data_IF_111375490884
#
_entry.id   IF_111375490884
#
_cell.length_a   1.000
_cell.length_b   1.000
_cell.length_c   1.000
_cell.angle_alpha   90.00
_cell.angle_beta   90.00
_cell.angle_gamma   90.00
#
_symmetry.space_group_name_H-M   'P 1'
#
loop_
_entity.id
_entity.type
_entity.pdbx_description
1 polymer ?
#
# COMPACT_ATOMS: atom_id res chain seq x y z
N UNK A 1 55.15 -9.53 24.70
CA UNK A 1 53.46 -8.92 24.97
C UNK A 1 53.32 -7.56 24.66
N UNK A 2 53.62 -7.10 23.19
CA UNK A 2 52.83 -5.91 22.63
C UNK A 2 51.99 -5.99 21.71
N UNK A 3 50.48 -5.34 22.56
CA UNK A 3 49.49 -4.87 21.19
C UNK A 3 49.71 -3.24 21.09
N UNK A 4 49.80 -3.17 20.35
CA UNK A 4 50.19 -1.56 19.46
C UNK A 4 48.45 -0.91 19.73
N UNK A 5 48.47 0.36 19.66
CA UNK A 5 46.66 0.81 19.99
C UNK A 5 46.37 1.30 18.48
N UNK A 6 45.19 0.11 17.86
CA UNK A 6 44.87 0.39 16.45
C UNK A 6 43.81 1.34 16.31
N UNK A 7 44.59 2.61 15.94
CA UNK A 7 43.72 3.44 15.12
C UNK A 7 42.56 2.89 14.28
N UNK A 8 40.83 3.06 15.04
CA UNK A 8 39.83 2.75 14.38
C UNK A 8 39.73 3.83 13.79
N UNK A 9 40.28 3.73 12.30
CA UNK A 9 39.79 4.77 11.15
C UNK A 9 37.58 4.03 10.71
N UNK A 10 37.00 4.63 11.39
CA UNK A 10 35.92 4.87 11.40
C UNK A 10 36.16 5.73 9.73
N UNK A 11 35.43 5.33 8.63
CA UNK A 11 35.10 5.45 7.71
C UNK A 11 33.74 5.92 7.55
N UNK A 12 33.53 7.30 8.26
CA UNK A 12 31.95 7.85 8.24
C UNK A 12 31.48 7.93 6.37
N UNK A 13 31.20 7.26 5.64
CA UNK A 13 30.18 7.30 4.63
C UNK A 13 29.54 8.47 4.90
N UNK A 14 30.29 9.71 3.98
CA UNK A 14 29.92 10.83 3.84
C UNK A 14 28.38 10.92 2.95
N UNK A 15 27.46 10.43 3.12
CA UNK A 15 25.68 10.27 2.70
C UNK A 15 25.92 11.75 2.41
N UNK A 16 26.20 12.16 0.89
CA UNK A 16 25.74 13.35 0.10
C UNK A 16 24.34 13.77 0.22
N UNK A 17 23.93 14.89 1.83
CA UNK A 17 22.43 15.33 1.58
C UNK A 17 23.28 17.05 2.21
N UNK A 18 23.87 17.73 1.42
CA UNK A 18 23.81 19.39 1.63
C UNK A 18 23.13 19.32 0.34
N UNK A 19 21.86 20.04 0.19
CA UNK A 19 21.34 20.87 -1.27
C UNK A 19 22.24 21.59 -1.74
N UNK A 20 23.02 21.79 -2.38
CA UNK A 20 23.70 22.96 -2.90
C UNK A 20 22.28 24.20 -2.82
N UNK A 21 22.94 25.38 -2.43
CA UNK A 21 22.29 26.36 -2.49
C UNK A 21 21.27 27.09 -3.33
N UNK A 22 20.14 26.04 -3.88
CA UNK A 22 19.06 25.99 -4.87
C UNK A 22 17.83 25.33 -3.89
N UNK A 23 16.24 26.69 -4.23
CA UNK A 23 15.70 26.57 -3.48
C UNK A 23 15.18 25.40 -3.27
N UNK A 24 14.43 24.21 -1.76
CA UNK A 24 14.12 22.95 -1.77
C UNK A 24 13.07 22.41 -2.80
N UNK A 25 13.47 21.19 -3.19
CA UNK A 25 12.49 20.98 -4.08
C UNK A 25 11.38 20.82 -3.87
N UNK A 26 10.10 21.00 -4.27
CA UNK A 26 9.18 20.69 -3.63
C UNK A 26 8.37 19.46 -3.60
N UNK A 27 8.05 18.34 -2.61
CA UNK A 27 7.58 17.52 -2.23
C UNK A 27 6.77 16.57 -3.31
N UNK A 28 7.63 15.68 -3.78
CA UNK A 28 7.13 15.29 -5.18
C UNK A 28 5.49 14.33 -4.73
N UNK A 29 4.29 15.19 -5.47
CA UNK A 29 2.90 14.33 -4.83
C UNK A 29 2.49 13.79 -6.68
N UNK A 30 2.13 12.65 -6.54
CA UNK A 30 1.35 12.11 -7.45
C UNK A 30 0.18 12.55 -7.46
N UNK A 31 0.29 12.15 -9.27
CA UNK A 31 -1.50 12.25 -9.84
C UNK A 31 -2.22 11.55 -9.25
N UNK A 32 -3.53 12.50 -8.79
CA UNK A 32 -4.50 11.64 -8.58
C UNK A 32 -5.33 10.31 -9.04
N UNK A 33 -4.97 8.95 -8.64
CA UNK A 33 -5.62 7.69 -9.27
C UNK A 33 -4.07 6.94 -9.37
N UNK A 34 -2.82 7.63 -9.44
CA UNK A 34 -1.68 6.95 -9.48
C UNK A 34 -1.24 5.85 -8.49
N UNK A 35 -1.49 6.41 -6.94
CA UNK A 35 -1.44 5.52 -5.89
C UNK A 35 -2.97 4.25 -5.61
N UNK A 36 -4.34 5.04 -5.65
CA UNK A 36 -4.96 3.92 -6.39
C UNK A 36 -4.74 2.72 -6.95
N UNK A 37 -4.33 3.00 -8.46
CA UNK A 37 -4.22 1.86 -9.03
C UNK A 37 -2.78 1.31 -8.85
N UNK A 38 -1.91 1.68 -7.80
CA UNK A 38 -0.78 0.66 -7.37
C UNK A 38 -1.46 -0.24 -6.28
N UNK A 39 -2.46 0.51 -5.55
CA UNK A 39 -2.80 -0.25 -4.58
C UNK A 39 -4.10 -1.26 -5.21
N UNK A 40 -4.82 -0.86 -5.68
CA UNK A 40 -5.37 -1.91 -6.74
C UNK A 40 -4.81 -3.60 -6.75
N UNK A 41 -3.80 -2.83 -7.84
CA UNK A 41 -2.61 -4.02 -8.92
C UNK A 41 -1.81 -4.65 -7.54
N UNK A 42 -1.57 -3.88 -5.98
CA UNK A 42 -0.56 -4.97 -4.98
C UNK A 42 -1.82 -5.94 -4.82
N UNK A 43 -3.16 -5.17 -3.86
CA UNK A 43 -4.05 -6.16 -3.39
C UNK A 43 -5.20 -6.83 -4.05
N UNK A 44 -5.01 -7.18 -5.49
CA UNK A 44 -5.49 -8.17 -6.41
C UNK A 44 -4.25 -9.34 -6.71
N UNK A 45 -2.99 -8.66 -6.35
CA UNK A 45 -1.61 -9.47 -6.74
C UNK A 45 -1.97 -10.38 -5.10
N UNK A 46 -1.75 -10.09 -4.12
CA UNK A 46 -1.34 -11.14 -3.29
C UNK A 46 -2.95 -10.21 -1.96
N UNK A 47 -3.20 -11.53 -1.24
CA UNK A 47 -4.48 -11.36 -0.60
C UNK A 47 -4.21 -11.45 0.68
N UNK A 48 -3.74 -10.84 1.35
CA UNK A 48 -3.67 -9.78 2.35
C UNK A 48 -4.70 -9.92 3.25
N UNK A 49 -5.09 -9.60 4.62
CA UNK A 49 -6.51 -9.40 4.57
C UNK A 49 -5.92 -7.40 4.85
N UNK A 50 -7.13 -6.71 4.16
CA UNK A 50 -6.96 -5.35 4.47
C UNK A 50 -7.38 -5.16 5.83
N UNK A 51 -7.90 -5.46 6.32
CA UNK A 51 -8.23 -5.22 8.00
C UNK A 51 -7.97 -6.02 9.02
N UNK A 52 -7.24 -5.91 9.90
CA UNK A 52 -6.77 -6.56 11.31
C UNK A 52 -7.65 -7.95 11.42
N UNK A 53 -6.85 -9.45 11.42
CA UNK A 53 -7.37 -10.39 12.15
C UNK A 53 -8.55 -10.24 13.48
N UNK A 54 -7.79 -9.45 14.30
CA UNK A 54 -8.59 -9.90 15.63
C UNK A 54 -9.86 -8.81 15.52
N UNK A 55 -10.02 -7.28 15.16
CA UNK A 55 -11.57 -7.17 15.01
C UNK A 55 -12.35 -7.81 14.30
N UNK A 56 -11.93 -8.37 13.05
CA UNK A 56 -12.65 -8.89 12.11
C UNK A 56 -13.58 -10.24 12.90
N UNK A 57 -12.23 -11.08 13.46
CA UNK A 57 -12.91 -12.56 14.28
C UNK A 57 -13.58 -12.49 15.61
N UNK A 58 -13.81 -11.02 16.18
CA UNK A 58 -14.57 -10.50 17.11
C UNK A 58 -15.81 -10.43 16.34
N UNK A 59 -15.94 -9.44 15.47
CA UNK A 59 -17.05 -9.21 15.11
C UNK A 59 -18.03 -10.41 14.26
N UNK A 60 -17.32 -11.61 13.59
CA UNK A 60 -17.48 -12.60 13.38
C UNK A 60 -18.34 -13.55 14.47
N UNK A 61 -17.78 -13.76 16.02
CA UNK A 61 -18.28 -14.29 16.91
C UNK A 61 -19.13 -13.80 17.66
N UNK A 62 -19.51 -12.45 17.32
CA UNK A 62 -20.35 -11.58 17.88
C UNK A 62 -22.10 -11.85 17.49
N UNK A 63 -22.02 -12.38 16.19
CA UNK A 63 -22.80 -12.44 14.51
C UNK A 63 -23.49 -13.45 14.94
N UNK A 64 -22.07 -14.74 15.24
CA UNK A 64 -22.49 -15.73 15.48
C UNK A 64 -23.39 -16.44 16.36
N UNK A 65 -23.03 -15.66 17.55
CA UNK A 65 -23.12 -15.97 18.68
C UNK A 65 -25.08 -15.37 19.00
N UNK A 66 -25.46 -14.88 18.14
CA UNK A 66 -26.69 -13.77 18.27
C UNK A 66 -27.98 -15.10 17.33
N UNK A 67 -27.34 -16.23 16.97
CA UNK A 67 -27.99 -17.23 16.03
C UNK A 67 -28.28 -18.51 17.04
N UNK A 68 -26.49 -19.19 17.75
CA UNK A 68 -25.98 -19.89 18.22
C UNK A 68 -25.19 -19.97 19.38
N UNK A 69 -25.62 -20.24 20.80
CA UNK A 69 -24.27 -19.99 21.33
C UNK A 69 -23.03 -20.60 21.45
N UNK A 70 -23.27 -21.91 21.08
CA UNK A 70 -22.03 -23.02 21.24
C UNK A 70 -21.23 -23.23 19.81
N UNK A 71 -21.29 -22.05 19.12
CA UNK A 71 -20.46 -22.63 17.61
C UNK A 71 -19.24 -22.38 17.98
N UNK A 72 -18.03 -23.30 17.49
CA UNK A 72 -16.65 -23.54 17.30
C UNK A 72 -15.80 -23.11 16.17
N UNK A 73 -15.22 -22.25 15.74
CA UNK A 73 -14.95 -21.40 14.75
C UNK A 73 -13.34 -22.40 14.43
N UNK A 74 -13.34 -23.09 13.44
CA UNK A 74 -11.82 -23.62 12.33
C UNK A 74 -10.91 -22.50 12.16
N UNK A 75 -9.46 -22.24 12.85
CA UNK A 75 -8.75 -20.98 12.68
C UNK A 75 -8.25 -21.21 11.07
N UNK A 76 -8.76 -21.55 9.81
CA UNK A 76 -8.73 -21.55 8.47
C UNK A 76 -10.24 -20.70 7.82
N UNK A 77 -11.40 -20.53 8.65
CA UNK A 77 -12.73 -20.23 8.78
C UNK A 77 -12.34 -18.91 8.56
N UNK A 78 -11.29 -17.84 9.28
CA UNK A 78 -11.53 -16.98 8.98
C UNK A 78 -10.23 -16.55 7.71
N UNK A 79 -9.59 -17.41 6.99
CA UNK A 79 -8.71 -17.12 5.95
C UNK A 79 -9.12 -16.78 4.69
N UNK A 80 -9.34 -15.73 4.09
CA UNK A 80 -9.85 -15.25 2.59
C UNK A 80 -8.91 -16.47 1.69
N UNK A 81 -9.36 -17.02 0.89
CA UNK A 81 -8.65 -17.89 -0.27
C UNK A 81 -8.71 -17.10 -0.99
N UNK A 82 -7.42 -17.20 -2.47
CA UNK A 82 -7.36 -17.15 -3.56
C UNK A 82 -8.04 -17.36 -4.58
N UNK A 83 -8.38 -18.27 -4.59
CA UNK A 83 -9.80 -18.74 -5.56
C UNK A 83 -11.10 -18.11 -5.75
N UNK A 84 -11.20 -17.11 -4.98
CA UNK A 84 -12.73 -16.63 -4.74
C UNK A 84 -12.64 -15.42 -5.17
N UNK A 85 -11.95 -14.28 -5.15
CA UNK A 85 -12.29 -12.99 -5.28
C UNK A 85 -11.81 -12.21 -6.78
N UNK A 86 -11.05 -13.24 -7.62
CA UNK A 86 -10.53 -12.64 -8.84
C UNK A 86 -12.03 -12.51 -9.99
N UNK A 87 -13.09 -12.06 -9.39
CA UNK A 87 -13.92 -10.42 -10.43
C UNK A 87 -13.54 -9.33 -10.45
N UNK A 88 -12.67 -9.26 -11.26
CA UNK A 88 -12.49 -7.68 -11.75
C UNK A 88 -12.20 -7.83 -13.00
N UNK A 89 -13.29 -7.49 -14.09
CA UNK A 89 -13.20 -7.28 -15.59
C UNK A 89 -12.40 -6.23 -15.54
N UNK A 90 -11.15 -6.17 -16.17
CA UNK A 90 -9.92 -5.52 -16.95
C UNK A 90 -10.71 -3.87 -17.39
N UNK A 91 -11.34 -2.95 -16.93
CA UNK A 91 -12.11 -1.66 -17.30
C UNK A 91 -10.96 -1.29 -18.04
N UNK A 92 -10.99 -0.58 -19.31
CA UNK A 92 -10.03 0.27 -20.39
C UNK A 92 -10.36 0.89 -19.54
N UNK A 93 -9.38 2.01 -19.15
CA UNK A 93 -9.76 3.43 -18.47
C UNK A 93 -9.53 4.08 -19.78
N UNK A 94 -10.75 4.10 -20.54
CA UNK A 94 -10.53 5.85 -21.68
C UNK A 94 -10.56 7.23 -21.26
N UNK A 95 -9.41 7.34 -21.64
CA UNK A 95 -8.89 8.66 -21.15
C UNK A 95 -10.04 10.02 -21.10
N UNK A 96 -10.39 10.16 -20.48
CA UNK A 96 -10.76 11.76 -20.27
C UNK A 96 -10.42 12.94 -20.88
N UNK A 97 -10.91 12.79 -22.53
CA UNK A 97 -10.47 13.86 -23.51
C UNK A 97 -11.07 15.31 -22.98
N UNK A 98 -10.11 16.11 -22.75
CA UNK A 98 -10.72 17.69 -22.50
C UNK A 98 -11.80 18.18 -23.52
N UNK A 99 -12.34 18.53 -23.63
CA UNK A 99 -13.51 19.66 -24.34
C UNK A 99 -12.39 20.51 -24.95
N UNK A 100 -12.42 20.33 -26.08
CA UNK A 100 -11.81 21.64 -27.07
C UNK A 100 -12.85 22.73 -27.20
N UNK A 101 -12.70 24.07 -26.00
CA UNK A 101 -13.54 24.99 -27.02
C UNK A 101 -12.41 25.64 -27.96
N UNK A 102 -13.31 26.17 -29.25
CA UNK A 102 -12.68 26.98 -30.38
C UNK A 102 -12.39 27.79 -30.03
N UNK A 103 -11.25 28.28 -30.19
CA UNK A 103 -10.74 29.74 -29.83
C UNK A 103 -11.36 30.65 -30.83
N UNK A 104 -12.19 31.64 -30.34
CA UNK A 104 -12.84 32.60 -31.50
C UNK A 104 -11.63 33.55 -32.25
N UNK A 105 -11.17 33.44 -33.14
CA UNK A 105 -10.28 34.66 -33.85
C UNK A 105 -10.90 36.39 -33.80
N UNK A 106 -10.12 37.13 -33.31
CA UNK A 106 -10.90 38.17 -33.71
C UNK A 106 -10.47 39.20 -34.79
#
# INVERSE_FOLDING_TARGET
>A
LARAPRKQLASKAARKSAPSTGGVKKPHRYKPGTVALREIRRYQKSTELLIRKLPFQRLVREIAQDFKSDLRFQSSAHRCSPGVCRVLPRLPLRGHQPVRHPRQAC
#
